data_IF_775926712513
#
_entry.id   IF_775926712513
#
_cell.length_a   1.000
_cell.length_b   1.000
_cell.length_c   1.000
_cell.angle_alpha   90.00
_cell.angle_beta   90.00
_cell.angle_gamma   90.00
#
_symmetry.space_group_name_H-M   'P 1'
#
loop_
_entity.id
_entity.type
_entity.pdbx_description
1 polymer ?
#
# COMPACT_ATOMS: atom_id res chain seq x y z
N UNK A 1 2.14 4.15 3.77
CA UNK A 1 2.59 4.52 2.70
C UNK A 1 2.83 3.62 1.39
N UNK A 2 1.88 2.45 1.52
CA UNK A 2 2.42 1.54 0.05
C UNK A 2 0.97 2.40 -1.02
N UNK A 3 -0.82 2.54 -0.31
CA UNK A 3 -1.10 2.80 -0.76
C UNK A 3 -0.72 4.48 -2.22
N UNK A 4 0.27 4.93 -2.14
CA UNK A 4 0.51 6.12 -3.22
C UNK A 4 2.50 6.01 -3.61
N UNK A 5 2.80 4.85 -2.95
CA UNK A 5 4.28 4.84 -3.86
C UNK A 5 5.29 5.65 -2.78
N UNK A 6 6.39 5.25 -3.25
CA UNK A 6 7.48 5.22 -2.78
C UNK A 6 7.84 7.42 -3.54
N UNK A 7 7.08 8.27 -2.97
CA UNK A 7 7.40 9.80 -3.87
C UNK A 7 8.34 10.46 -3.46
N UNK A 8 9.68 11.02 -3.46
CA UNK A 8 10.09 12.19 -2.92
C UNK A 8 9.86 13.17 -2.70
N UNK A 9 9.43 13.80 -1.11
CA UNK A 9 8.53 14.82 -0.57
C UNK A 9 7.37 14.81 -1.26
N UNK A 10 7.14 13.58 -0.54
CA UNK A 10 5.36 13.17 -0.22
C UNK A 10 5.04 14.06 0.96
N UNK A 11 4.77 15.34 1.17
CA UNK A 11 4.05 16.16 2.50
C UNK A 11 2.75 15.38 2.78
N UNK A 12 2.45 14.15 3.35
CA UNK A 12 1.54 14.24 3.50
C UNK A 12 0.93 13.47 5.43
N UNK A 13 0.35 14.61 5.83
CA UNK A 13 0.23 14.61 7.67
C UNK A 13 1.25 15.19 8.23
N UNK A 14 2.74 15.88 7.45
CA UNK A 14 3.88 16.22 8.62
C UNK A 14 4.72 14.53 9.15
N UNK A 15 4.54 13.49 7.95
CA UNK A 15 5.40 12.37 8.70
C UNK A 15 6.71 12.51 7.69
N UNK A 16 7.88 12.54 8.14
CA UNK A 16 9.42 12.23 7.74
C UNK A 16 9.41 10.61 8.05
N UNK A 17 9.54 9.66 7.22
CA UNK A 17 9.90 8.34 6.34
C UNK A 17 11.32 8.19 6.68
N UNK A 18 12.03 7.16 7.12
CA UNK A 18 13.40 7.10 6.92
C UNK A 18 13.69 7.19 5.05
N UNK A 19 15.16 7.26 4.72
CA UNK A 19 15.41 6.50 3.31
C UNK A 19 15.57 4.77 3.30
N UNK A 20 15.54 3.85 4.35
CA UNK A 20 15.42 3.17 4.04
C UNK A 20 14.01 2.50 4.48
N UNK A 21 12.87 3.17 4.81
CA UNK A 21 11.16 3.08 4.68
C UNK A 21 10.78 3.24 3.47
N UNK A 22 11.30 4.41 2.87
CA UNK A 22 11.45 4.78 1.28
C UNK A 22 11.80 3.21 0.31
N UNK A 23 13.10 3.13 0.60
CA UNK A 23 14.08 1.70 -0.76
C UNK A 23 13.03 0.66 -0.09
N UNK A 24 12.11 0.62 0.89
CA UNK A 24 11.72 -0.86 0.77
C UNK A 24 10.62 -0.65 0.28
N UNK A 25 9.74 0.62 0.03
CA UNK A 25 8.08 0.67 -0.22
C UNK A 25 8.85 0.70 -1.80
N UNK A 26 9.68 1.09 -1.95
CA UNK A 26 9.72 0.88 -4.03
C UNK A 26 10.26 -0.28 -4.32
N UNK A 27 10.79 -1.35 -3.04
CA UNK A 27 10.87 -2.65 -3.56
C UNK A 27 9.82 -3.14 -3.85
N UNK A 28 8.64 -3.32 -3.08
CA UNK A 28 6.92 -3.54 -3.20
C UNK A 28 6.53 -2.78 -4.13
N UNK A 29 6.75 -1.62 -4.76
CA UNK A 29 6.36 -0.79 -6.17
C UNK A 29 6.95 -1.77 -7.06
N UNK A 30 8.05 -2.30 -6.94
CA UNK A 30 8.32 -3.09 -8.23
C UNK A 30 8.33 -4.25 -8.52
N UNK A 31 7.97 -5.18 -7.14
CA UNK A 31 7.24 -6.62 -7.25
C UNK A 31 5.82 -6.27 -8.03
N UNK A 32 5.01 -5.27 -7.19
CA UNK A 32 3.67 -4.81 -7.57
C UNK A 32 3.45 -4.77 -9.77
N UNK A 33 4.68 -3.42 -10.06
CA UNK A 33 4.88 -4.26 -11.44
C UNK A 33 5.47 -5.26 -11.86
N UNK A 34 5.65 -5.85 -11.58
CA UNK A 34 6.44 -7.49 -12.08
C UNK A 34 4.71 -7.96 -12.31
N UNK A 35 3.97 -7.89 -11.57
CA UNK A 35 2.76 -8.63 -11.31
C UNK A 35 1.38 -7.66 -12.57
N UNK A 36 1.65 -6.59 -12.67
CA UNK A 36 1.11 -5.26 -13.32
C UNK A 36 -0.19 -5.47 -12.13
N UNK A 37 0.30 -5.24 -11.31
CA UNK A 37 -0.90 -5.13 -9.95
C UNK A 37 -1.20 -3.67 -9.39
N UNK A 38 -1.51 -2.50 -9.59
CA UNK A 38 -1.46 -1.49 -8.64
C UNK A 38 -1.10 -1.26 -7.47
N UNK A 39 -0.29 -1.06 -6.32
CA UNK A 39 -0.15 -0.68 -5.23
C UNK A 39 -1.31 -0.18 -4.47
N UNK A 40 -1.90 0.33 -4.76
CA UNK A 40 -3.27 0.42 -3.93
C UNK A 40 -4.43 -0.52 -3.81
N UNK A 41 -4.27 -1.21 -4.57
CA UNK A 41 -5.35 -2.10 -4.41
C UNK A 41 -4.50 -3.47 -3.76
N UNK A 42 -3.19 -4.00 -4.22
CA UNK A 42 -2.26 -4.84 -3.15
C UNK A 42 -2.67 -3.83 -1.68
N UNK A 43 -2.27 -2.65 -1.52
CA UNK A 43 -2.46 -1.99 0.01
C UNK A 43 -3.79 -2.37 0.55
N UNK A 44 -4.91 -2.19 0.08
CA UNK A 44 -6.39 -2.30 0.54
C UNK A 44 -6.46 -3.85 0.92
N UNK A 45 -6.07 -4.70 0.05
CA UNK A 45 -6.53 -5.96 -0.13
C UNK A 45 -6.13 -6.79 1.27
N UNK A 46 -4.78 -6.41 1.19
CA UNK A 46 -3.79 -6.75 2.35
C UNK A 46 -4.20 -6.59 3.63
N UNK A 47 -4.93 -5.39 3.92
CA UNK A 47 -5.85 -5.02 5.42
C UNK A 47 -6.68 -6.30 5.48
N UNK A 48 -7.71 -6.51 3.93
CA UNK A 48 -8.84 -7.12 4.22
C UNK A 48 -8.99 -9.15 4.16
N UNK A 49 -7.37 -9.08 3.73
CA UNK A 49 -7.04 -10.56 4.42
C UNK A 49 -6.42 -11.10 5.45
N UNK A 50 -7.12 -10.09 6.65
CA UNK A 50 -6.92 -10.25 8.19
C UNK A 50 -8.58 -10.69 8.43
N UNK A 51 -8.70 -12.11 9.07
CA UNK A 51 -9.97 -12.57 9.37
C UNK A 51 -10.92 -11.72 10.53
N UNK A 52 -10.28 -10.68 10.88
CA UNK A 52 -10.39 -9.92 12.07
C UNK A 52 -11.23 -8.09 11.90
N UNK A 53 -10.94 -8.32 10.27
CA UNK A 53 -10.66 -7.03 9.40
C UNK A 53 -12.32 -7.23 8.79
N UNK A 54 -13.72 -6.27 9.33
CA UNK A 54 -15.17 -5.88 8.49
C UNK A 54 -14.95 -5.58 6.74
N UNK A 55 -14.08 -4.55 7.14
CA UNK A 55 -14.23 -3.67 6.43
C UNK A 55 -12.68 -2.84 6.07
N UNK A 56 -12.68 -1.68 4.77
CA UNK A 56 -11.35 -1.26 5.13
C UNK A 56 -12.22 0.28 3.90
N UNK A 57 -12.32 1.15 5.21
CA UNK A 57 -12.68 2.67 4.61
C UNK A 57 -11.47 3.77 3.65
N UNK A 58 -11.33 3.52 2.38
CA UNK A 58 -10.16 4.10 2.38
C UNK A 58 -10.55 5.65 2.21
N UNK A 59 -9.90 6.93 2.30
CA UNK A 59 -10.31 7.81 2.07
C UNK A 59 -10.35 8.29 0.41
N UNK A 60 -11.66 9.40 0.45
CA UNK A 60 -11.29 9.98 -0.99
C UNK A 60 -11.77 11.43 -0.73
N UNK A 61 -11.78 12.16 -1.90
CA UNK A 61 -11.89 13.42 -2.01
C UNK A 61 -12.79 14.20 -3.04
N UNK A 62 -12.39 13.39 -3.84
CA UNK A 62 -13.46 13.52 -5.05
C UNK A 62 -13.98 12.03 -5.37
N UNK A 63 -15.37 11.84 -6.19
CA UNK A 63 -15.90 10.78 -6.58
C UNK A 63 -15.26 9.88 -7.60
N UNK A 64 -14.35 10.57 -8.30
CA UNK A 64 -13.72 9.47 -9.02
C UNK A 64 -12.55 8.23 -7.98
N UNK A 65 -11.89 9.60 -6.92
CA UNK A 65 -11.31 8.52 -6.01
C UNK A 65 -12.04 7.58 -5.43
N UNK A 66 -13.25 7.91 -4.94
CA UNK A 66 -14.34 7.21 -4.68
C UNK A 66 -14.29 5.93 -5.43
N UNK A 67 -14.39 6.00 -6.40
CA UNK A 67 -14.76 4.49 -7.69
C UNK A 67 -13.65 4.49 -7.64
N UNK A 68 -12.12 5.04 -8.00
CA UNK A 68 -11.00 3.95 -7.82
C UNK A 68 -10.49 3.46 -7.29
N UNK A 69 -11.26 4.04 -5.68
CA UNK A 69 -10.85 2.98 -4.70
C UNK A 69 -11.79 1.68 -4.54
N UNK A 70 -12.50 1.57 -5.01
CA UNK A 70 -14.15 0.60 -5.08
C UNK A 70 -13.07 -0.53 -6.65
N UNK A 71 -12.94 0.17 -7.80
CA UNK A 71 -12.36 -0.68 -8.30
C UNK A 71 -10.88 -1.40 -7.83
N UNK A 72 -10.16 -0.79 -7.05
CA UNK A 72 -8.90 -1.57 -6.95
C UNK A 72 -9.00 -2.22 -5.39
N UNK A 73 -10.48 -2.67 -5.09
CA UNK A 73 -11.16 -3.45 -3.85
C UNK A 73 -11.23 -4.92 -4.89
N UNK A 74 -11.36 -4.70 -6.44
CA UNK A 74 -11.80 -6.07 -6.71
C UNK A 74 -10.76 -6.28 -8.11
N UNK A 75 -9.62 -5.92 -7.44
CA UNK A 75 -9.17 -6.40 -8.81
C UNK A 75 -8.37 -7.87 -8.25
N UNK A 76 -8.22 -8.63 -9.16
CA UNK A 76 -7.93 -10.18 -8.97
C UNK A 76 -5.49 -9.86 -8.99
N UNK A 77 -6.15 -10.32 -7.48
CA UNK A 77 -4.80 -10.46 -6.64
C UNK A 77 -4.08 -12.12 -7.05
N UNK A 78 -3.08 -12.71 -7.36
CA UNK A 78 -2.81 -14.26 -7.30
C UNK A 78 -1.76 -14.38 -5.88
N UNK A 79 -2.32 -15.78 -5.69
CA UNK A 79 -1.42 -15.87 -4.68
C UNK A 79 -0.09 -15.94 -4.02
N UNK A 80 0.68 -16.20 -5.66
CA UNK A 80 1.54 -16.27 -5.44
C UNK A 80 2.91 -14.78 -5.42
N UNK A 81 1.48 -13.98 -5.84
CA UNK A 81 2.42 -12.37 -5.67
C UNK A 81 2.20 -12.36 -3.66
N UNK A 82 1.07 -12.70 -2.83
CA UNK A 82 1.40 -12.65 -1.51
C UNK A 82 2.24 -13.62 -0.98
N UNK A 83 2.62 -14.43 -1.16
CA UNK A 83 3.82 -15.14 -1.33
C UNK A 83 5.04 -14.73 -0.77
N UNK A 84 5.11 -14.08 -2.42
CA UNK A 84 6.47 -12.79 -2.53
C UNK A 84 6.27 -11.94 -1.64
N UNK A 85 5.02 -10.89 -1.35
CA UNK A 85 5.07 -10.18 -0.71
C UNK A 85 5.03 -10.20 1.04
N UNK A 86 4.43 -11.13 1.26
CA UNK A 86 4.19 -11.30 2.78
C UNK A 86 5.29 -11.45 3.81
N UNK A 87 6.49 -11.85 3.32
CA UNK A 87 7.93 -12.03 3.92
C UNK A 87 8.82 -10.77 4.18
N UNK A 88 8.62 -10.06 3.11
CA UNK A 88 9.27 -8.53 2.34
C UNK A 88 8.78 -7.79 3.74
N UNK A 89 7.78 -7.65 4.17
CA UNK A 89 6.86 -6.63 5.23
C UNK A 89 7.41 -6.64 6.41
N UNK A 90 7.73 -5.85 7.08
CA UNK A 90 8.52 -4.87 8.35
C UNK A 90 7.70 -4.28 9.24
N UNK A 91 7.71 -4.33 10.62
CA UNK A 91 7.21 -3.43 11.17
C UNK A 91 8.41 -1.89 11.55
N UNK A 92 7.75 -1.26 11.18
CA UNK A 92 9.06 0.32 11.31
C UNK A 92 8.56 0.75 12.77
N UNK A 93 9.20 0.59 13.92
CA UNK A 93 9.36 1.41 15.34
C UNK A 93 9.27 3.07 14.73
N UNK A 94 9.45 3.97 13.98
CA UNK A 94 9.47 5.46 13.99
C UNK A 94 9.06 5.81 12.61
N UNK A 95 7.87 5.69 12.51
CA UNK A 95 7.40 6.94 10.62
C UNK A 95 7.36 8.22 11.36
N UNK A 96 7.49 9.05 12.67
CA UNK A 96 7.55 10.31 13.29
C UNK A 96 8.52 10.56 13.91
N UNK A 97 9.72 11.12 12.81
CA UNK A 97 10.16 12.36 13.36
C UNK A 97 9.50 13.26 13.80
N UNK A 98 9.58 14.43 14.99
CA UNK A 98 8.45 14.72 15.45
C UNK A 98 8.90 16.11 14.71
#
# INVERSE_FOLDING_TARGET
MLALGAKPGAVFHRRDFSAECLAHVTDIEALCERYDLPLAAVSLQYILRYPCVSAVIPGARTPEEATQNANASETEIPEAFWEQLLPTLRHWEAGEHR
#
